data_IF_054592133278
#
_entry.id   IF_054592133278
#
_cell.length_a   1.000
_cell.length_b   1.000
_cell.length_c   1.000
_cell.angle_alpha   90.00
_cell.angle_beta   90.00
_cell.angle_gamma   90.00
#
_symmetry.space_group_name_H-M   'P 1'
#
loop_
_entity.id
_entity.type
_entity.pdbx_description
1 polymer ?
#
# COMPACT_ATOMS: atom_id res chain seq x y z
N UNK A 1 22.92 -13.02 -26.50
CA UNK A 1 22.77 -12.29 -25.66
C UNK A 1 21.54 -12.26 -24.89
N UNK A 2 21.29 -12.75 -23.57
CA UNK A 2 20.19 -12.84 -23.00
C UNK A 2 20.04 -11.46 -22.34
N UNK A 3 19.07 -10.91 -22.71
CA UNK A 3 18.34 -9.78 -22.13
C UNK A 3 18.51 -9.65 -20.67
N UNK A 4 18.88 -9.01 -19.99
CA UNK A 4 18.83 -8.84 -18.36
C UNK A 4 17.29 -8.48 -18.65
N UNK A 5 16.69 -9.41 -17.75
CA UNK A 5 15.54 -8.85 -17.49
C UNK A 5 15.58 -7.77 -16.09
N UNK A 6 14.84 -6.68 -16.54
CA UNK A 6 14.49 -5.49 -16.68
C UNK A 6 13.91 -5.47 -15.23
N UNK A 7 14.49 -5.28 -14.00
CA UNK A 7 13.97 -5.32 -12.47
C UNK A 7 12.92 -4.46 -12.70
N UNK A 8 11.47 -4.90 -12.38
CA UNK A 8 10.64 -4.01 -12.36
C UNK A 8 10.67 -3.32 -10.80
N UNK A 9 10.76 -1.79 -11.11
CA UNK A 9 10.92 -0.97 -10.72
C UNK A 9 10.07 -0.17 -9.86
N UNK A 10 10.45 -0.63 -8.27
CA UNK A 10 9.28 -0.45 -7.19
C UNK A 10 10.19 1.18 -7.17
N UNK A 11 9.74 2.26 -6.99
CA UNK A 11 9.78 3.07 -6.37
C UNK A 11 10.41 3.04 -4.47
N UNK A 12 11.48 3.83 -5.11
CA UNK A 12 11.70 4.45 -3.43
C UNK A 12 11.36 5.37 -3.21
N UNK A 13 11.67 6.30 -1.93
CA UNK A 13 10.52 7.62 -1.58
C UNK A 13 11.41 8.75 -3.26
N UNK A 14 12.36 8.79 -3.18
CA UNK A 14 13.15 9.71 -4.21
C UNK A 14 12.68 9.73 -5.35
N UNK A 15 12.56 8.47 -6.25
CA UNK A 15 11.77 7.46 -7.68
C UNK A 15 10.65 8.50 -7.65
N UNK A 16 9.84 8.01 -6.78
CA UNK A 16 8.50 8.08 -6.60
C UNK A 16 8.28 9.80 -6.87
N UNK A 17 8.98 10.54 -6.17
CA UNK A 17 9.03 12.17 -6.16
C UNK A 17 9.08 12.80 -7.25
N UNK A 18 10.46 12.27 -8.13
CA UNK A 18 10.97 12.79 -9.44
C UNK A 18 10.44 12.67 -10.32
N UNK A 19 9.25 11.20 -10.59
CA UNK A 19 8.15 11.14 -11.33
C UNK A 19 6.96 11.86 -11.40
N UNK A 20 6.47 11.88 -10.15
CA UNK A 20 4.75 12.20 -9.95
C UNK A 20 4.97 13.98 -9.06
N UNK A 21 6.33 14.47 -8.59
CA UNK A 21 6.47 15.59 -8.75
C UNK A 21 6.73 16.69 -9.29
N UNK A 22 7.25 16.08 -10.32
CA UNK A 22 8.22 17.01 -11.20
C UNK A 22 9.66 17.58 -10.75
N UNK A 23 10.93 17.86 -11.70
CA UNK A 23 12.03 17.98 -10.86
C UNK A 23 12.41 19.02 -10.40
N UNK A 24 11.49 20.54 -11.06
CA UNK A 24 11.35 21.47 -10.04
C UNK A 24 10.44 21.97 -9.01
N UNK A 25 9.80 20.75 -8.83
CA UNK A 25 8.68 21.22 -7.86
C UNK A 25 9.15 21.31 -6.33
N UNK A 26 9.00 22.65 -5.75
CA UNK A 26 9.72 23.40 -4.35
C UNK A 26 9.55 22.54 -3.40
N UNK A 27 8.99 21.22 -3.26
CA UNK A 27 8.41 20.10 -2.56
C UNK A 27 9.68 19.26 -2.28
N UNK A 28 10.70 19.13 -3.25
CA UNK A 28 11.92 18.59 -3.07
C UNK A 28 12.30 19.34 -2.17
N UNK A 29 12.51 20.07 -1.43
CA UNK A 29 13.48 21.22 -0.69
C UNK A 29 12.96 20.81 0.61
N UNK A 30 11.78 20.07 0.80
CA UNK A 30 11.59 19.50 2.13
C UNK A 30 12.21 18.11 2.49
N UNK A 31 12.54 17.51 1.84
CA UNK A 31 13.02 16.00 1.37
C UNK A 31 14.98 16.02 1.70
N UNK A 32 15.16 15.20 2.40
CA UNK A 32 16.71 15.43 2.83
C UNK A 32 17.19 14.04 2.09
N UNK A 33 18.74 14.02 2.00
CA UNK A 33 19.51 13.15 0.92
C UNK A 33 18.83 11.82 1.72
N UNK A 34 18.39 11.41 3.15
CA UNK A 34 18.46 10.18 3.89
C UNK A 34 16.75 10.32 3.75
N UNK A 35 16.24 10.46 3.33
CA UNK A 35 14.66 10.76 3.05
C UNK A 35 13.96 9.15 2.52
N UNK A 36 14.72 8.79 1.87
CA UNK A 36 14.58 7.07 1.37
C UNK A 36 14.61 6.19 2.80
N UNK A 37 14.74 6.54 3.85
CA UNK A 37 14.57 5.77 4.90
C UNK A 37 13.89 6.20 5.72
N UNK A 38 13.46 7.03 5.78
CA UNK A 38 12.38 7.90 6.76
C UNK A 38 11.97 9.48 6.42
N UNK A 39 10.98 9.57 6.31
CA UNK A 39 10.32 11.48 6.44
C UNK A 39 9.04 11.49 7.50
N UNK A 40 8.92 12.36 8.01
CA UNK A 40 7.62 13.04 8.88
C UNK A 40 7.88 14.15 8.62
N UNK A 41 6.58 14.37 7.99
CA UNK A 41 5.85 16.03 7.74
C UNK A 41 4.12 16.22 7.43
N UNK A 42 4.36 17.46 7.70
CA UNK A 42 2.92 17.38 7.78
C UNK A 42 1.71 17.35 6.14
N UNK A 43 0.61 17.15 6.08
CA UNK A 43 0.19 16.80 4.73
C UNK A 43 0.42 17.99 4.05
N UNK A 44 -0.29 19.24 4.86
CA UNK A 44 -0.51 20.85 4.50
C UNK A 44 0.58 20.87 3.62
N UNK A 45 2.30 20.35 3.57
CA UNK A 45 3.35 20.94 3.26
C UNK A 45 3.47 19.89 2.05
N UNK A 46 2.88 18.76 1.80
CA UNK A 46 2.62 18.17 0.68
C UNK A 46 1.37 18.68 0.17
N UNK A 47 0.60 19.13 -0.19
CA UNK A 47 -0.72 19.63 -0.70
C UNK A 47 -0.49 20.20 -1.97
N UNK A 48 1.08 20.02 -2.59
CA UNK A 48 1.70 20.97 -4.34
C UNK A 48 1.20 19.42 -4.80
N UNK A 49 1.33 18.09 -4.78
CA UNK A 49 0.80 17.23 -5.34
C UNK A 49 -0.59 17.62 -6.23
N UNK A 50 -0.21 17.83 -7.63
CA UNK A 50 -1.40 18.01 -8.03
C UNK A 50 -1.97 17.41 -9.42
N UNK A 51 -1.76 16.07 -9.41
CA UNK A 51 -1.68 14.96 -10.15
C UNK A 51 -2.16 13.51 -9.31
N UNK A 52 -3.24 12.94 -10.04
CA UNK A 52 -3.45 11.56 -9.72
C UNK A 52 -2.57 10.62 -9.46
N UNK A 53 -2.01 10.08 -8.95
CA UNK A 53 -1.58 8.57 -8.57
C UNK A 53 -1.73 7.48 -8.89
N UNK A 54 -1.26 6.97 -10.46
CA UNK A 54 -1.63 5.63 -10.93
C UNK A 54 -1.36 4.63 -9.74
N UNK A 55 -1.62 3.21 -9.92
CA UNK A 55 -1.24 2.36 -9.30
C UNK A 55 -0.07 2.22 -9.01
N UNK A 56 0.89 2.71 -8.00
CA UNK A 56 1.94 2.49 -7.44
C UNK A 56 2.56 1.73 -6.51
N UNK A 57 4.06 0.68 -6.73
CA UNK A 57 4.36 1.23 -5.02
C UNK A 57 5.22 0.98 -4.83
N UNK A 58 5.51 1.25 -3.17
CA UNK A 58 6.84 1.51 -2.58
C UNK A 58 7.59 0.48 -1.83
N UNK A 59 8.87 0.70 -1.38
CA UNK A 59 9.78 0.07 -0.89
C UNK A 59 9.23 0.02 0.69
N UNK A 60 9.08 1.58 1.15
CA UNK A 60 8.61 1.90 2.72
C UNK A 60 7.30 1.41 2.58
N UNK A 61 6.71 1.43 4.54
CA UNK A 61 5.64 1.52 4.75
C UNK A 61 5.00 3.10 4.74
N UNK A 62 4.22 3.79 4.24
CA UNK A 62 3.45 4.85 4.47
C UNK A 62 2.06 4.70 5.52
N UNK A 63 2.72 5.95 6.79
CA UNK A 63 1.60 5.57 7.44
C UNK A 63 0.59 7.44 7.39
N UNK A 64 -0.16 7.78 6.75
CA UNK A 64 -0.92 8.65 7.01
C UNK A 64 -2.26 8.83 8.18
N UNK A 65 -1.93 10.17 9.08
CA UNK A 65 -2.61 10.84 9.82
C UNK A 65 -3.85 11.75 9.14
N UNK A 66 -5.21 11.74 9.57
CA UNK A 66 -6.35 12.96 9.28
C UNK A 66 -6.33 12.92 10.26
N UNK A 67 -5.67 14.81 11.31
CA UNK A 67 -6.43 15.34 12.15
C UNK A 67 -7.85 16.03 11.80
N UNK A 68 -7.83 16.41 10.20
CA UNK A 68 -8.83 17.43 9.81
C UNK A 68 -9.23 17.51 8.30
N UNK A 69 -10.14 17.01 7.98
CA UNK A 69 -10.93 16.22 6.32
C UNK A 69 -11.17 15.27 6.21
N UNK A 70 -10.53 15.14 5.03
CA UNK A 70 -10.96 13.41 4.03
C UNK A 70 -10.11 13.17 3.09
N UNK A 71 -9.20 12.17 3.08
CA UNK A 71 -8.64 11.75 2.40
C UNK A 71 -8.86 10.10 1.52
N UNK A 72 -9.12 10.28 0.22
CA UNK A 72 -9.52 9.17 -0.06
C UNK A 72 -8.46 8.54 -1.09
N UNK A 73 -8.34 6.96 -1.38
CA UNK A 73 -7.05 6.28 -1.82
C UNK A 73 -7.45 5.07 -2.37
N UNK A 74 -7.23 4.76 -2.68
CA UNK A 74 -7.00 2.80 -2.92
C UNK A 74 -6.19 2.24 -2.33
N UNK A 75 -6.09 1.24 -1.44
CA UNK A 75 -5.33 0.21 -1.25
C UNK A 75 -5.63 -1.25 -2.17
N UNK A 76 -4.97 -1.47 -3.25
CA UNK A 76 -5.49 -2.66 -4.30
C UNK A 76 -6.51 -2.31 -4.95
N UNK A 77 -7.84 -2.99 -4.45
CA UNK A 77 -9.32 -2.49 -5.05
C UNK A 77 -10.22 -1.91 -4.30
N UNK A 78 -9.51 -1.65 -3.07
CA UNK A 78 -10.44 -0.91 -2.07
C UNK A 78 -10.16 0.28 -1.77
N UNK A 79 -11.25 1.12 -2.04
CA UNK A 79 -11.18 2.59 -1.58
C UNK A 79 -11.75 2.85 -0.34
N UNK A 80 -10.23 3.29 0.64
CA UNK A 80 -10.57 3.88 1.48
C UNK A 80 -10.88 5.35 1.77
N UNK A 81 -11.70 5.67 2.45
CA UNK A 81 -12.14 7.32 3.33
C UNK A 81 -11.90 7.32 4.10
N UNK A 82 -10.49 8.24 4.42
CA UNK A 82 -9.78 8.39 5.97
C UNK A 82 -10.22 9.74 6.48
N UNK A 83 -11.42 10.23 7.44
CA UNK A 83 -11.65 11.08 8.11
C UNK A 83 -10.70 11.31 9.67
N UNK A 84 -11.55 12.68 10.08
CA UNK A 84 -10.70 13.43 11.08
C UNK A 84 -10.57 12.54 12.42
N UNK A 85 -9.34 12.15 12.93
CA UNK A 85 -8.77 11.38 14.08
C UNK A 85 -8.57 9.99 13.36
N UNK A 86 -8.45 9.95 12.43
CA UNK A 86 -8.64 8.15 11.47
C UNK A 86 -7.22 8.23 10.84
N UNK A 87 -6.85 7.26 10.82
CA UNK A 87 -5.40 6.64 10.25
C UNK A 87 -5.07 5.75 9.57
N UNK A 88 -4.14 5.72 8.43
CA UNK A 88 -4.22 4.32 7.18
C UNK A 88 -2.77 4.65 6.91
N UNK A 89 -2.49 2.93 7.22
CA UNK A 89 -1.37 2.19 6.68
C UNK A 89 -0.96 1.97 5.65
N UNK A 90 -0.40 2.23 4.46
CA UNK A 90 0.16 1.41 3.09
C UNK A 90 1.19 0.50 3.76
N UNK A 91 1.15 -0.44 3.75
CA UNK A 91 2.03 -1.32 3.96
C UNK A 91 3.25 -1.26 2.32
N UNK A 92 4.44 -1.43 3.36
CA UNK A 92 5.66 -1.41 1.70
C UNK A 92 5.45 -2.71 0.48
N UNK A 93 5.30 -2.37 -0.21
CA UNK A 93 5.27 -3.36 -1.64
C UNK A 93 3.59 -3.40 -1.89
N UNK A 94 2.84 -2.44 -1.44
CA UNK A 94 1.08 -2.36 -1.45
C UNK A 94 1.31 -1.83 -2.72
N UNK A 95 0.06 -2.22 -3.39
CA UNK A 95 -0.33 -1.47 -5.04
C UNK A 95 -1.10 -0.52 -4.00
N UNK A 96 -1.24 0.94 -4.02
CA UNK A 96 -2.15 1.84 -3.69
C UNK A 96 -2.61 2.85 -5.04
N UNK A 97 -3.54 3.64 -5.28
CA UNK A 97 -3.55 4.81 -6.28
C UNK A 97 -4.30 5.92 -5.39
N UNK A 98 -4.44 7.06 -6.00
CA UNK A 98 -4.92 8.29 -5.69
C UNK A 98 -5.12 8.80 -6.82
N UNK A 99 -6.82 8.89 -7.57
CA UNK A 99 -7.84 9.16 -8.15
C UNK A 99 -8.10 11.02 -7.95
N UNK A 100 -7.81 11.26 -6.89
CA UNK A 100 -8.28 12.81 -6.89
C UNK A 100 -7.59 13.31 -5.39
N UNK A 101 -6.59 14.54 -6.07
CA UNK A 101 -5.97 15.40 -4.42
C UNK A 101 -6.75 16.20 -4.11
N UNK A 102 -7.78 16.63 -4.40
CA UNK A 102 -8.38 18.44 -4.28
C UNK A 102 -9.12 18.23 -2.87
N UNK A 103 -8.92 17.45 -1.98
CA UNK A 103 -9.53 17.30 -1.09
C UNK A 103 -9.12 18.09 0.16
N UNK A 104 -9.12 19.45 0.82
CA UNK A 104 -8.40 19.72 1.48
C UNK A 104 -8.24 18.94 2.88
N UNK A 105 -7.21 18.49 3.95
CA UNK A 105 -7.47 17.98 5.03
C UNK A 105 -5.53 17.95 5.14
N UNK A 106 -5.90 17.95 6.65
CA UNK A 106 -4.37 18.00 7.83
C UNK A 106 -4.21 17.14 8.43
N UNK A 107 -3.01 16.60 8.68
CA UNK A 107 -2.21 15.84 9.38
C UNK A 107 -0.98 15.52 8.92
N UNK A 108 -0.54 14.15 9.61
CA UNK A 108 0.74 13.81 9.33
C UNK A 108 0.64 12.88 8.15
N UNK A 109 1.68 12.45 7.15
CA UNK A 109 2.30 11.66 6.50
C UNK A 109 3.51 11.37 7.14
N UNK A 110 4.09 9.60 7.56
CA UNK A 110 5.41 9.36 8.00
C UNK A 110 5.32 7.96 7.22
N UNK A 111 6.49 8.48 6.51
CA UNK A 111 7.20 7.53 5.45
C UNK A 111 8.59 6.44 6.14
N UNK A 112 9.13 5.31 5.97
CA UNK A 112 10.00 4.85 7.05
C UNK A 112 10.00 3.19 6.07
N UNK A 113 11.23 2.93 6.22
CA UNK A 113 11.76 2.02 5.75
C UNK A 113 11.30 0.88 6.33
N UNK A 114 11.17 -0.66 6.44
CA UNK A 114 10.88 -1.78 6.90
C UNK A 114 12.24 -1.89 7.63
N UNK A 115 13.21 -1.66 7.04
CA UNK A 115 14.51 -2.31 8.29
C UNK A 115 14.42 -1.19 9.31
N UNK A 116 14.27 -0.23 9.40
CA UNK A 116 14.20 0.43 10.54
C UNK A 116 13.74 -0.06 11.93
N UNK A 117 12.41 -0.86 11.58
CA UNK A 117 11.92 -1.57 12.28
C UNK A 117 12.97 -2.69 12.85
N UNK A 118 13.16 -3.15 12.35
CA UNK A 118 14.36 -4.54 12.87
C UNK A 118 15.49 -4.52 13.13
N UNK A 119 15.83 -2.90 13.24
CA UNK A 119 17.31 -2.32 13.65
C UNK A 119 17.40 -2.76 15.35
N UNK A 120 18.31 -2.11 15.86
CA UNK A 120 18.59 -2.44 17.46
C UNK A 120 17.77 -2.71 18.84
N UNK A 121 16.60 -2.48 18.28
CA UNK A 121 15.41 -2.49 19.19
C UNK A 121 14.18 -3.03 18.87
N UNK A 122 14.05 -3.92 17.43
CA UNK A 122 13.07 -4.78 16.78
C UNK A 122 13.48 -5.75 16.25
N UNK A 123 12.65 -6.53 16.50
CA UNK A 123 12.83 -7.98 15.32
C UNK A 123 11.86 -8.62 14.41
N UNK A 124 12.04 -9.20 13.42
CA UNK A 124 10.48 -9.34 13.00
C UNK A 124 9.97 -10.30 13.28
N UNK A 125 9.62 -10.80 14.29
CA UNK A 125 8.57 -11.33 15.42
C UNK A 125 7.44 -9.95 15.69
N UNK A 126 7.97 -8.78 15.88
CA UNK A 126 7.29 -7.89 16.57
C UNK A 126 6.61 -7.17 14.97
N UNK A 127 7.10 -7.17 13.94
CA UNK A 127 6.34 -7.00 13.28
C UNK A 127 5.14 -7.77 12.75
N UNK A 128 4.51 -9.12 13.32
CA UNK A 128 3.93 -10.14 13.28
C UNK A 128 2.47 -9.27 14.16
N UNK A 129 2.86 -8.65 15.25
CA UNK A 129 2.07 -8.07 16.30
C UNK A 129 1.16 -7.10 15.52
N UNK A 130 1.96 -6.22 14.67
CA UNK A 130 1.02 -5.41 14.26
C UNK A 130 0.22 -5.47 12.86
N UNK A 131 -1.31 -5.75 13.06
CA UNK A 131 -2.26 -6.18 11.70
C UNK A 131 -2.18 -5.15 10.49
N UNK A 132 -1.99 -3.81 10.75
CA UNK A 132 -2.39 -3.29 9.71
C UNK A 132 -0.86 -2.69 9.33
N UNK A 133 0.53 -3.20 9.59
CA UNK A 133 1.44 -3.40 8.69
C UNK A 133 1.38 -4.34 8.18
N UNK A 134 0.55 -5.58 8.09
CA UNK A 134 0.64 -6.33 6.66
C UNK A 134 -0.80 -6.38 5.51
N UNK A 135 -0.30 -6.37 4.24
CA UNK A 135 -0.93 -6.31 3.06
C UNK A 135 -2.84 -6.74 3.23
N UNK A 136 -2.22 -7.97 3.89
CA UNK A 136 -3.40 -8.30 4.27
C UNK A 136 -4.73 -7.85 5.47
N UNK A 137 -3.72 -7.08 6.15
CA UNK A 137 -4.23 -6.83 7.55
C UNK A 137 -5.44 -5.82 7.45
N UNK A 138 -5.93 -5.14 8.10
CA UNK A 138 -6.54 -3.76 8.19
C UNK A 138 -5.71 -2.45 8.27
N UNK A 139 -5.89 -1.78 6.94
CA UNK A 139 -4.86 -0.99 7.03
C UNK A 139 -5.55 0.71 8.02
N UNK A 140 -6.61 0.39 8.59
CA UNK A 140 -7.63 1.71 8.69
C UNK A 140 -7.63 1.54 10.60
N UNK A 141 -7.48 2.70 10.72
CA UNK A 141 -7.47 2.86 12.51
C UNK A 141 -8.50 3.83 12.60
N UNK A 142 -9.20 3.94 13.55
CA UNK A 142 -10.05 5.04 14.41
C UNK A 142 -9.68 5.35 15.35
N UNK A 143 -9.30 6.40 15.90
CA UNK A 143 -8.58 6.84 17.58
C UNK A 143 -9.83 6.98 18.20
N UNK A 144 -9.36 6.79 19.72
CA UNK A 144 -10.46 7.12 20.58
C UNK A 144 -9.73 8.43 20.78
N UNK A 145 -10.84 9.49 21.50
CA UNK A 145 -10.79 10.48 21.96
C UNK A 145 -9.34 11.11 22.84
N UNK A 146 -9.08 9.99 23.63
CA UNK A 146 -8.29 9.69 24.73
C UNK A 146 -6.85 9.74 23.93
N UNK A 147 -6.48 9.07 23.07
CA UNK A 147 -5.07 8.64 22.26
C UNK A 147 -4.94 9.35 21.27
N UNK A 148 -5.99 10.77 20.82
CA UNK A 148 -5.47 11.04 19.37
C UNK A 148 -4.51 12.35 20.63
N UNK A 149 -4.10 13.11 21.32
CA UNK A 149 -3.25 14.20 21.99
C UNK A 149 -1.77 13.12 21.85
N UNK A 150 -1.54 12.09 23.03
CA UNK A 150 -0.61 11.14 22.57
C UNK A 150 0.22 10.81 21.33
N UNK A 151 -0.52 10.66 20.37
CA UNK A 151 -0.35 9.86 19.06
C UNK A 151 0.26 11.36 18.58
N UNK A 152 -0.63 12.40 18.65
CA UNK A 152 -0.18 13.85 18.08
C UNK A 152 1.32 14.26 18.32
N UNK A 153 1.92 14.11 19.64
CA UNK A 153 3.04 14.30 19.91
C UNK A 153 3.95 13.74 19.62
N UNK A 154 3.81 12.15 19.09
CA UNK A 154 4.95 11.43 18.82
C UNK A 154 4.98 11.69 17.73
N UNK A 155 3.75 11.87 16.89
CA UNK A 155 4.37 12.34 14.97
C UNK A 155 4.88 13.47 15.10
N UNK A 156 4.26 14.91 16.03
CA UNK A 156 5.23 15.67 16.13
C UNK A 156 6.61 15.55 16.49
N UNK A 157 7.14 14.95 17.06
CA UNK A 157 8.34 14.29 17.40
C UNK A 157 9.16 13.81 16.54
N UNK A 158 8.39 12.70 15.77
CA UNK A 158 8.86 12.33 14.38
C UNK A 158 9.12 13.24 13.39
N UNK A 159 8.32 14.57 12.79
CA UNK A 159 8.70 15.56 12.14
C UNK A 159 9.81 16.42 12.91
N UNK A 160 10.14 16.40 13.62
CA UNK A 160 10.76 17.37 14.94
C UNK A 160 12.26 16.51 14.57
N UNK A 161 12.12 15.25 14.92
CA UNK A 161 14.17 14.60 14.36
C UNK A 161 13.89 14.33 12.91
N UNK A 162 12.92 14.31 11.98
CA UNK A 162 13.24 14.35 10.41
C UNK A 162 13.70 16.06 10.30
N UNK A 163 13.02 16.54 10.85
CA UNK A 163 13.12 18.50 10.76
C UNK A 163 14.80 19.47 10.91
N UNK A 164 15.16 18.86 12.34
CA UNK A 164 16.33 19.64 12.78
C UNK A 164 17.58 18.90 12.37
N UNK A 165 17.61 17.56 12.46
CA UNK A 165 19.53 16.88 12.11
C UNK A 165 19.02 16.04 10.47
N UNK A 166 20.60 16.16 10.59
CA UNK A 166 20.99 15.25 9.66
C UNK A 166 20.75 13.36 10.28
N UNK A 167 19.61 12.80 9.77
CA UNK A 167 18.95 11.35 10.86
C UNK A 167 20.52 10.97 11.06
N UNK A 168 20.98 11.60 12.04
CA UNK A 168 22.18 10.10 12.73
C UNK A 168 21.74 9.14 13.26
N UNK A 169 20.97 9.48 14.20
CA UNK A 169 20.63 8.18 14.78
C UNK A 169 18.73 7.74 14.53
N UNK A 170 18.53 6.95 13.87
CA UNK A 170 18.05 6.13 13.53
C UNK A 170 16.76 5.49 14.85
N UNK A 171 18.12 5.32 15.75
CA UNK A 171 17.30 4.56 17.15
C UNK A 171 16.20 5.62 17.80
N UNK A 172 16.49 6.62 18.00
CA UNK A 172 15.14 7.72 17.97
C UNK A 172 13.92 6.96 17.66
N UNK A 173 14.14 7.22 16.12
CA UNK A 173 13.25 7.23 15.15
C UNK A 173 12.56 5.73 15.22
N UNK A 174 13.53 4.93 15.41
CA UNK A 174 12.63 3.37 15.73
C UNK A 174 11.75 3.54 16.99
N UNK A 175 12.03 3.52 17.97
CA UNK A 175 11.48 4.17 19.56
C UNK A 175 10.67 4.44 19.48
N UNK A 176 10.19 6.08 18.35
CA UNK A 176 9.24 6.85 18.79
C UNK A 176 7.64 5.84 17.62
N UNK A 177 8.61 5.07 16.06
CA UNK A 177 7.71 4.29 15.77
C UNK A 177 6.85 3.50 16.43
N UNK A 178 7.69 2.18 17.09
CA UNK A 178 7.54 1.11 17.83
C UNK A 178 6.53 1.47 19.19
N UNK A 179 6.82 3.04 19.59
CA UNK A 179 5.50 3.31 20.69
C UNK A 179 4.60 3.58 19.90
N UNK A 180 4.66 4.37 18.76
CA UNK A 180 3.26 4.99 18.08
C UNK A 180 2.51 3.34 17.48
N UNK A 181 3.25 2.52 17.26
CA UNK A 181 2.46 1.11 17.02
C UNK A 181 1.76 0.45 17.69
N UNK A 182 1.98 0.35 19.14
CA UNK A 182 1.43 0.50 20.36
C UNK A 182 0.31 0.95 20.63
N UNK A 183 0.55 2.58 20.68
CA UNK A 183 -0.51 3.06 20.64
C UNK A 183 -1.86 3.04 19.24
N UNK A 184 -0.96 2.68 18.28
CA UNK A 184 -1.99 2.52 17.38
C UNK A 184 -3.11 0.82 17.36
N UNK A 185 -2.03 -0.11 18.11
CA UNK A 185 -2.66 -1.07 17.77
C UNK A 185 -3.43 -1.23 19.06
N UNK A 186 -3.45 -0.46 20.29
CA UNK A 186 -4.68 -0.25 21.29
C UNK A 186 -5.91 -0.16 20.92
N UNK A 187 -5.89 1.22 20.13
CA UNK A 187 -7.22 1.21 19.51
C UNK A 187 -7.91 0.29 17.88
N UNK A 188 -7.10 0.00 17.54
CA UNK A 188 -7.14 -1.46 16.78
C UNK A 188 -7.84 -2.69 17.26
N UNK A 189 -7.22 -2.66 18.09
CA UNK A 189 -8.07 -3.61 19.32
C UNK A 189 -9.43 -3.48 19.96
N UNK A 190 -9.42 -2.43 20.47
CA UNK A 190 -10.49 -2.11 20.74
C UNK A 190 -11.85 -2.06 20.07
N UNK A 191 -11.49 -1.84 18.76
CA UNK A 191 -12.34 -1.98 17.73
C UNK A 191 -12.63 -3.07 17.21
N UNK A 192 -11.76 -4.09 17.08
CA UNK A 192 -11.60 -5.60 17.02
C UNK A 192 -13.33 -6.64 17.26
N UNK A 193 -14.27 -6.61 17.17
CA UNK A 193 -14.84 -7.75 17.28
C UNK A 193 -13.78 -9.02 17.52
N UNK A 194 -13.86 -9.97 18.30
CA UNK A 194 -13.41 -11.36 18.15
C UNK A 194 -13.44 -11.76 16.21
N UNK A 195 -12.21 -11.97 15.75
CA UNK A 195 -11.32 -12.61 14.72
C UNK A 195 -12.84 -13.65 14.10
N UNK A 196 -14.00 -13.51 13.44
CA UNK A 196 -14.50 -14.55 12.87
C UNK A 196 -13.38 -15.61 12.25
N UNK A 197 -14.10 -16.95 12.09
CA UNK A 197 -13.13 -17.94 11.48
C UNK A 197 -13.31 -17.30 9.92
N UNK A 198 -14.33 -16.62 9.41
CA UNK A 198 -14.62 -16.20 7.95
C UNK A 198 -13.01 -15.17 7.57
N UNK A 199 -12.92 -13.94 8.14
CA UNK A 199 -12.69 -13.38 8.47
C UNK A 199 -10.70 -14.15 8.49
N UNK A 200 -10.32 -14.83 9.42
CA UNK A 200 -9.42 -15.74 9.49
C UNK A 200 -8.37 -16.36 7.94
N UNK A 201 -9.62 -16.66 7.58
CA UNK A 201 -9.56 -17.68 5.87
C UNK A 201 -9.30 -16.32 5.26
N UNK A 202 -10.29 -15.61 4.86
CA UNK A 202 -9.82 -14.32 4.32
C UNK A 202 -8.81 -13.57 4.29
N UNK A 203 -8.48 -13.29 5.41
CA UNK A 203 -6.91 -12.73 5.69
C UNK A 203 -6.02 -13.53 5.34
N UNK A 204 -5.70 -14.70 5.74
CA UNK A 204 -4.87 -15.92 4.94
C UNK A 204 -5.10 -16.19 3.69
N UNK A 205 -6.29 -15.67 2.96
CA UNK A 205 -6.06 -16.01 1.57
C UNK A 205 -5.45 -14.58 0.86
N UNK A 206 -6.19 -13.31 1.18
CA UNK A 206 -4.87 -12.55 0.81
C UNK A 206 -3.63 -12.30 0.48
N UNK A 207 -3.08 -12.52 1.72
CA UNK A 207 -1.90 -13.27 1.98
C UNK A 207 -1.36 -14.13 0.26
N UNK A 208 -1.82 -15.07 0.69
CA UNK A 208 -1.66 -15.81 -0.61
C UNK A 208 -1.50 -15.83 -1.72
N UNK A 209 -2.80 -14.76 -1.91
CA UNK A 209 -3.09 -13.65 -3.16
C UNK A 209 -1.73 -13.15 -3.43
N UNK A 210 -1.16 -12.49 -2.37
CA UNK A 210 0.00 -11.79 -2.94
C UNK A 210 1.12 -12.47 -2.94
N UNK A 211 1.50 -13.48 -2.59
CA UNK A 211 2.54 -14.25 -2.96
C UNK A 211 2.54 -15.37 -4.14
N UNK A 212 1.63 -15.41 -4.61
CA UNK A 212 1.08 -16.12 -5.66
C UNK A 212 0.26 -15.58 -6.61
N UNK A 213 0.30 -14.26 -6.78
CA UNK A 213 -1.06 -14.46 -7.82
C UNK A 213 -0.48 -14.34 -9.39
N UNK A 214 1.06 -13.99 -9.72
CA UNK A 214 1.62 -13.98 -10.75
C UNK A 214 1.80 -15.78 -11.15
N UNK A 215 1.65 -16.63 -10.58
CA UNK A 215 1.43 -17.59 -11.12
C UNK A 215 0.33 -18.77 -10.80
N UNK A 216 -0.97 -18.18 -9.93
CA UNK A 216 -1.86 -19.06 -9.11
C UNK A 216 -3.15 -17.71 -9.70
N UNK A 217 -3.96 -18.68 -10.84
CA UNK A 217 -5.05 -18.04 -10.90
C UNK A 217 -6.37 -18.85 -10.46
N UNK A 218 -6.55 -19.71 -10.06
CA UNK A 218 -7.60 -20.56 -9.57
C UNK A 218 -7.75 -20.87 -8.67
N UNK A 219 -9.06 -20.88 -7.88
CA UNK A 219 -9.27 -20.64 -6.35
C UNK A 219 -9.00 -22.18 -5.91
N UNK A 220 -8.80 -23.26 -6.89
CA UNK A 220 -8.62 -24.38 -5.89
C UNK A 220 -7.09 -24.47 -5.08
N UNK A 221 -6.10 -23.75 -6.24
CA UNK A 221 -5.24 -23.58 -5.34
C UNK A 221 -4.98 -23.18 -3.90
N UNK A 222 -5.44 -21.84 -3.98
CA UNK A 222 -5.72 -20.96 -2.87
C UNK A 222 -6.75 -21.77 -1.47
N UNK A 223 -7.53 -22.81 -1.91
CA UNK A 223 -8.05 -23.40 -1.10
C UNK A 223 -7.91 -24.74 -0.49
N UNK A 224 -6.89 -25.31 -1.63
CA UNK A 224 -6.01 -26.58 -1.01
C UNK A 224 -4.94 -26.17 -0.13
N UNK A 225 -4.35 -25.19 -0.41
CA UNK A 225 -2.87 -24.36 0.85
C UNK A 225 -3.64 -23.87 2.11
N UNK A 226 -5.01 -23.71 1.97
CA UNK A 226 -5.72 -22.91 2.95
C UNK A 226 -6.23 -24.71 4.40
N UNK A 227 -6.37 -25.21 3.47
CA UNK A 227 -7.52 -26.70 4.17
C UNK A 227 -8.60 -26.67 4.07
N UNK A 228 -8.96 -25.58 3.23
CA UNK A 228 -10.79 -25.88 3.27
C UNK A 228 -11.07 -26.24 1.68
N UNK A 229 -12.69 -26.28 1.50
CA UNK A 229 -13.19 -26.52 0.33
C UNK A 229 -13.33 -25.62 -0.32
N UNK A 230 -13.00 -25.36 -2.26
CA UNK A 230 -13.04 -24.12 -2.35
C UNK A 230 -14.53 -23.38 -2.60
N UNK A 231 -15.91 -24.02 -2.07
CA UNK A 231 -16.47 -23.51 -1.92
C UNK A 231 -16.75 -23.26 -0.37
N UNK A 232 -16.39 -23.28 0.87
CA UNK A 232 -16.21 -22.88 1.95
C UNK A 232 -15.35 -21.38 1.41
N UNK A 233 -14.13 -22.13 1.09
CA UNK A 233 -13.11 -20.37 0.53
C UNK A 233 -13.85 -19.20 -0.07
N UNK A 234 -15.15 -19.46 -0.77
CA UNK A 234 -15.52 -18.45 -1.89
C UNK A 234 -16.18 -17.69 -0.67
N UNK A 235 -17.31 -18.52 0.19
CA UNK A 235 -18.15 -18.18 0.80
C UNK A 235 -17.80 -17.33 2.06
N UNK A 236 -16.35 -17.41 2.60
CA UNK A 236 -15.81 -16.82 3.41
C UNK A 236 -15.27 -15.51 2.94
N UNK A 237 -14.95 -15.32 1.68
CA UNK A 237 -14.37 -14.11 0.96
C UNK A 237 -15.53 -13.06 0.91
N UNK A 238 -16.83 -13.88 0.22
CA UNK A 238 -17.57 -13.52 -0.04
C UNK A 238 -18.31 -12.82 1.21
N UNK A 239 -18.45 -13.29 2.25
CA UNK A 239 -19.03 -12.85 3.45
C UNK A 239 -18.07 -11.54 3.60
N UNK A 240 -16.56 -11.78 3.77
CA UNK A 240 -15.95 -10.59 4.67
C UNK A 240 -16.00 -9.32 3.45
N UNK A 241 -15.85 -9.50 2.38
CA UNK A 241 -16.04 -8.56 1.07
C UNK A 241 -16.54 -8.48 0.52
N UNK A 242 -17.87 -8.61 0.36
CA UNK A 242 -18.66 -8.42 -0.75
C UNK A 242 -18.59 -9.86 -1.90
N UNK A 243 -17.17 -10.19 -2.35
CA UNK A 243 -17.05 -10.17 -4.03
C UNK A 243 -16.56 -11.79 -3.56
N UNK A 244 -16.71 -12.67 -4.46
CA UNK A 244 -16.13 -14.19 -4.63
C UNK A 244 -15.11 -13.66 -4.78
N UNK A 245 -14.58 -15.35 -4.28
CA UNK A 245 -12.94 -15.30 -4.32
C UNK A 245 -12.19 -15.45 -5.69
N UNK A 246 -12.87 -15.84 -7.07
CA UNK A 246 -12.92 -16.06 -8.70
C UNK A 246 -12.75 -14.33 -8.58
N UNK A 247 -13.52 -13.49 -8.27
CA UNK A 247 -13.73 -12.00 -8.49
C UNK A 247 -12.36 -11.50 -7.93
N UNK A 248 -11.86 -11.60 -6.91
CA UNK A 248 -10.82 -11.22 -5.80
C UNK A 248 -9.82 -11.57 -6.51
N UNK A 249 -9.61 -12.54 -7.01
CA UNK A 249 -8.37 -13.37 -7.55
C UNK A 249 -7.88 -12.21 -9.42
N UNK A 250 -9.19 -12.53 -9.96
CA UNK A 250 -9.02 -11.25 -11.14
C UNK A 250 -8.45 -9.82 -10.92
N UNK A 251 -9.64 -9.21 -9.68
CA UNK A 251 -8.79 -7.83 -9.76
C UNK A 251 -7.64 -7.81 -9.29
N UNK A 252 -7.27 -8.65 -8.53
CA UNK A 252 -5.83 -8.82 -7.97
C UNK A 252 -5.00 -8.79 -9.25
N UNK A 253 -4.99 -9.33 -10.24
CA UNK A 253 -4.47 -9.94 -11.51
C UNK A 253 -4.59 -8.49 -12.41
N UNK A 254 -5.34 -8.07 -11.88
CA UNK A 254 -5.68 -7.11 -13.34
C UNK A 254 -5.19 -5.40 -12.76
N UNK A 255 -5.24 -5.20 -10.98
CA UNK A 255 -3.93 -4.75 -10.73
C UNK A 255 -2.20 -4.46 -10.94
N UNK A 256 -2.25 -6.07 -10.58
CA UNK A 256 -0.55 -5.82 -11.30
C UNK A 256 -0.28 -5.58 -12.81
N UNK A 257 -1.45 -6.18 -13.55
CA UNK A 257 -1.58 -5.78 -15.14
C UNK A 257 -0.61 -4.42 -15.42
N UNK A 258 -1.64 -3.37 -14.71
CA UNK A 258 -2.01 -2.09 -14.18
C UNK A 258 -0.96 -1.50 -14.12
N UNK A 259 -0.21 -1.87 -12.89
CA UNK A 259 0.83 -1.41 -12.43
C UNK A 259 2.43 -2.02 -13.21
N UNK A 260 2.28 -2.76 -13.80
CA UNK A 260 3.46 -3.47 -14.71
C UNK A 260 2.65 -2.12 -16.42
N UNK A 261 1.96 -2.31 -16.69
CA UNK A 261 1.61 -1.18 -18.01
C UNK A 261 1.86 0.33 -17.39
N UNK A 262 2.01 1.05 -16.49
CA UNK A 262 2.64 2.33 -16.01
C UNK A 262 3.90 2.34 -16.01
N UNK A 263 4.35 1.41 -14.97
CA UNK A 263 5.80 1.17 -14.21
C UNK A 263 6.73 0.43 -14.93
N UNK A 264 6.24 0.00 -16.31
CA UNK A 264 7.51 -0.60 -17.26
C UNK A 264 7.62 -0.10 -18.38
N UNK A 265 8.32 -0.61 -19.40
CA UNK A 265 8.19 -0.77 -20.93
C UNK A 265 8.43 -2.00 -21.33
N UNK A 266 8.08 -2.69 -20.75
CA UNK A 266 7.48 -4.16 -21.14
C UNK A 266 6.63 -4.35 -21.77
N UNK A 267 6.51 -5.23 -22.79
CA UNK A 267 5.60 -5.29 -24.09
C UNK A 267 4.34 -5.84 -23.36
N UNK A 268 3.38 -5.75 -23.92
CA UNK A 268 2.05 -6.20 -23.56
C UNK A 268 2.33 -8.13 -23.42
N UNK A 269 2.70 -8.80 -24.05
CA UNK A 269 3.23 -10.16 -24.17
C UNK A 269 4.13 -10.31 -22.90
N UNK A 270 5.04 -9.83 -22.63
CA UNK A 270 6.17 -9.57 -21.47
C UNK A 270 5.22 -9.48 -20.00
N UNK A 271 3.92 -8.33 -20.65
CA UNK A 271 3.11 -8.28 -19.17
C UNK A 271 2.02 -9.23 -18.66
N UNK A 272 1.65 -9.77 -20.12
CA UNK A 272 1.03 -11.05 -19.79
C UNK A 272 1.85 -12.14 -18.81
N UNK A 273 2.59 -13.14 -19.39
CA UNK A 273 3.75 -13.62 -18.95
C UNK A 273 3.65 -13.70 -17.76
N UNK A 274 4.23 -12.21 -17.17
CA UNK A 274 4.83 -11.43 -15.76
C UNK A 274 3.60 -11.75 -14.78
N UNK A 275 1.92 -11.32 -15.51
CA UNK A 275 1.22 -11.96 -14.67
C UNK A 275 0.24 -12.89 -14.90
N UNK A 276 1.08 -13.77 -15.58
CA UNK A 276 1.12 -15.51 -15.25
C UNK A 276 0.22 -16.01 -16.54
N UNK A 277 -0.36 -15.47 -17.39
CA UNK A 277 -0.67 -15.87 -18.78
C UNK A 277 0.46 -16.46 -19.76
N UNK A 278 0.17 -17.73 -20.15
CA UNK A 278 0.87 -17.66 -21.13
C UNK A 278 0.69 -17.32 -22.65
N UNK A 279 -0.58 -16.96 -23.31
CA UNK A 279 -1.43 -16.51 -24.18
C UNK A 279 -1.45 -14.86 -24.21
N UNK A 280 -1.22 -14.40 -25.13
CA UNK A 280 -1.06 -12.97 -24.62
C UNK A 280 -2.51 -12.20 -25.11
N UNK A 281 -3.01 -12.82 -25.90
CA UNK A 281 -4.03 -12.52 -26.55
C UNK A 281 -5.34 -12.65 -25.48
N UNK A 282 -5.63 -13.83 -25.02
CA UNK A 282 -6.41 -14.26 -23.77
C UNK A 282 -6.57 -13.18 -22.78
N UNK A 283 -4.98 -12.66 -22.09
CA UNK A 283 -4.65 -12.05 -21.25
C UNK A 283 -5.23 -10.25 -21.82
N UNK A 284 -4.95 -10.01 -22.96
CA UNK A 284 -5.62 -9.07 -23.91
C UNK A 284 -7.33 -8.58 -23.82
N UNK A 285 -7.81 -9.96 -23.93
CA UNK A 285 -8.97 -9.90 -23.93
C UNK A 285 -9.97 -10.03 -22.33
N UNK A 286 -8.62 -10.52 -21.69
CA UNK A 286 -9.34 -10.49 -20.04
C UNK A 286 -9.51 -9.39 -19.26
N UNK A 287 -8.29 -8.31 -19.30
CA UNK A 287 -8.22 -6.96 -19.49
C UNK A 287 -9.28 -6.19 -19.97
N UNK A 288 -9.08 -6.43 -21.39
CA UNK A 288 -10.23 -5.43 -21.83
C UNK A 288 -11.58 -5.77 -22.11
N UNK A 289 -12.77 -6.81 -20.91
CA UNK A 289 -13.50 -6.84 -20.09
C UNK A 289 -13.34 -6.85 -19.10
N UNK A 290 -12.37 -6.38 -18.39
CA UNK A 290 -12.26 -6.04 -17.16
C UNK A 290 -12.86 -4.30 -16.89
N UNK A 291 -11.24 -3.85 -17.86
CA UNK A 291 -10.79 -2.41 -17.79
C UNK A 291 -12.13 -1.35 -18.79
N UNK A 292 -12.90 -1.97 -19.29
CA UNK A 292 -13.70 -1.53 -20.90
C UNK A 292 -12.82 -1.40 -22.27
N UNK A 293 -10.97 -1.45 -21.88
CA UNK A 293 -10.21 -0.54 -23.25
C UNK A 293 -8.84 -1.62 -23.02
N UNK A 294 -8.22 -1.49 -24.06
CA UNK A 294 -7.24 -3.02 -24.52
C UNK A 294 -5.74 -2.06 -23.43
N UNK A 295 -4.88 -3.35 -23.28
CA UNK A 295 -3.49 -3.32 -22.41
C UNK A 295 -3.28 -1.64 -23.11
N UNK A 296 -2.73 -1.78 -24.71
CA UNK A 296 -1.80 -1.11 -25.61
C UNK A 296 -2.53 0.74 -24.97
N UNK A 297 -3.66 0.62 -25.48
CA UNK A 297 -4.93 1.85 -25.41
C UNK A 297 -4.73 2.15 -23.63
N UNK A 298 -4.41 1.69 -22.78
CA UNK A 298 -4.67 2.04 -21.20
C UNK A 298 -3.33 2.69 -20.90
N UNK A 299 -2.31 2.06 -21.65
CA UNK A 299 -0.78 2.42 -21.39
C UNK A 299 -1.04 3.86 -22.25
N UNK A 300 -1.31 3.98 -23.05
CA UNK A 300 -0.80 5.12 -24.09
C UNK A 300 -2.04 6.29 -23.70
N UNK A 301 -3.03 6.09 -23.05
CA UNK A 301 -4.13 7.46 -22.09
C UNK A 301 -2.79 7.70 -20.73
N UNK A 302 -2.47 6.96 -20.12
CA UNK A 302 -1.24 6.98 -18.82
C UNK A 302 -0.26 7.99 -19.38
N UNK A 303 0.40 7.65 -20.66
CA UNK A 303 1.32 8.43 -20.91
C UNK A 303 1.27 9.60 -21.39
N UNK A 304 -0.33 10.19 -21.70
CA UNK A 304 -0.66 11.35 -21.87
C UNK A 304 -1.25 12.49 -20.86
N UNK A 305 -1.56 11.59 -19.32
CA UNK A 305 -1.45 12.26 -18.13
C UNK A 305 -0.24 12.80 -17.39
#
# INVERSE_FOLDING_TARGET
>A
MKKQAEKIKTYNPKGFREKFLGEDNPIHLLFKSDSDHFFCLEIEEMMQMQHPVPPSKHSCHTLIFISSGQHVMKLGYLEYITTDNEMIMVPAGQIFSLDNVNNIHKGYICQFHPDILIRKYGSRELLNDFDFLKISGNPKIKLAPEDIAPITNILERLKKEYSETTITDLNIVQSYLITLFYEMNKNAVKTSKSISAAEAITGRFKELIHDHIKTQHQVNYYSSLLNVTPNHLNKCVKTVTGKSAVKWIDENILLEAKYLLFQTTLSVGEIATQVGFEDQSYFSRFFKKAEGISPIRYRKMIDKS
#
